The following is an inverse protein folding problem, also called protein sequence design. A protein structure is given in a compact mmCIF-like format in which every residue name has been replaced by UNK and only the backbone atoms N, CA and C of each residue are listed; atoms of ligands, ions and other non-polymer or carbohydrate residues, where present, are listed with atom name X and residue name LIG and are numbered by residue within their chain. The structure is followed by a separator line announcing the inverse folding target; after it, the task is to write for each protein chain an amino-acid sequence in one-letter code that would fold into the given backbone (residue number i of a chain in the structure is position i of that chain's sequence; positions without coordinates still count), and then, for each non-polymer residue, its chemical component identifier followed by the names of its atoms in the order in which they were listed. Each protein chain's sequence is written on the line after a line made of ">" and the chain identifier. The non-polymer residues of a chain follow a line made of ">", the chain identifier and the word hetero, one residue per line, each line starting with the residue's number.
data_IF_424680827261
#
_entry.id   IF_424680827261
#
_cell.length_a   1.000
_cell.length_b   1.000
_cell.length_c   1.000
_cell.angle_alpha   90.00
_cell.angle_beta   90.00
_cell.angle_gamma   90.00
#
_symmetry.space_group_name_H-M   'P 1'
#
loop_
_entity.id
_entity.type
_entity.pdbx_description
1 polymer ?
#
# COMPACT_ATOMS: atom_id res chain seq x y z
N UNK A 1 49.94 -12.95 -12.92
CA UNK A 1 48.64 -13.43 -12.46
C UNK A 1 47.60 -12.42 -11.72
N UNK A 2 48.05 -11.02 -12.31
CA UNK A 2 47.41 -9.87 -12.51
C UNK A 2 45.59 -9.46 -13.38
N UNK A 3 45.76 -10.63 -13.84
CA UNK A 3 45.03 -10.00 -15.13
C UNK A 3 43.36 -10.28 -14.60
N UNK A 4 42.70 -11.14 -13.51
CA UNK A 4 41.46 -11.33 -12.85
C UNK A 4 41.04 -10.83 -11.96
N UNK A 5 41.94 -10.32 -11.42
CA UNK A 5 41.97 -9.56 -10.24
C UNK A 5 41.35 -8.19 -10.95
N UNK A 6 41.40 -7.48 -11.91
CA UNK A 6 40.83 -6.15 -12.30
C UNK A 6 39.60 -6.81 -12.56
N UNK A 7 38.87 -7.53 -13.69
CA UNK A 7 37.57 -7.54 -13.76
C UNK A 7 36.69 -7.92 -12.53
N UNK A 8 37.49 -8.70 -11.65
CA UNK A 8 36.78 -9.49 -10.45
C UNK A 8 36.33 -7.56 -9.47
N UNK A 9 37.00 -6.60 -9.66
CA UNK A 9 36.88 -5.15 -8.64
C UNK A 9 36.02 -4.44 -9.67
N UNK A 10 36.44 -5.23 -10.76
CA UNK A 10 34.95 -3.75 -12.03
C UNK A 10 33.61 -4.35 -11.84
N UNK A 11 33.14 -5.83 -11.65
CA UNK A 11 32.04 -6.28 -11.82
C UNK A 11 31.63 -6.28 -10.02
N UNK A 12 32.59 -6.40 -9.05
CA UNK A 12 32.08 -6.00 -7.82
C UNK A 12 31.80 -4.27 -7.88
N UNK A 13 32.08 -3.37 -7.96
CA UNK A 13 32.10 -1.99 -8.59
C UNK A 13 30.93 -1.60 -8.69
N UNK A 14 30.57 -2.14 -9.76
CA UNK A 14 29.17 -2.37 -10.78
C UNK A 14 27.87 -2.69 -10.35
N UNK A 15 28.63 -3.93 -9.28
CA UNK A 15 26.96 -4.31 -8.82
C UNK A 15 26.42 -3.59 -7.23
N UNK A 16 27.92 -3.33 -6.50
CA UNK A 16 27.86 -2.72 -5.50
C UNK A 16 26.57 -1.21 -6.20
N UNK A 17 27.37 -0.30 -7.04
CA UNK A 17 26.76 0.50 -8.02
C UNK A 17 25.16 0.80 -8.28
N UNK A 18 24.77 -0.50 -8.69
CA UNK A 18 23.33 -0.73 -9.56
C UNK A 18 22.63 -1.09 -7.78
N UNK A 19 23.15 -1.85 -6.91
CA UNK A 19 22.38 -1.80 -5.35
C UNK A 19 22.41 -0.57 -4.68
N UNK A 20 23.42 0.46 -5.04
CA UNK A 20 23.48 1.60 -4.14
C UNK A 20 22.18 2.56 -4.68
N UNK A 21 22.06 2.18 -5.86
CA UNK A 21 21.23 3.19 -6.80
C UNK A 21 19.45 2.92 -6.74
N UNK A 22 19.66 1.41 -6.81
CA UNK A 22 17.98 0.78 -6.72
C UNK A 22 18.16 1.16 -5.22
N UNK A 23 18.49 1.07 -4.30
CA UNK A 23 18.40 1.00 -2.95
C UNK A 23 18.16 2.75 -2.97
N UNK A 24 18.75 3.68 -3.56
CA UNK A 24 18.51 5.22 -3.31
C UNK A 24 16.96 5.40 -3.69
N UNK A 25 16.48 4.64 -5.33
CA UNK A 25 15.29 5.06 -5.85
C UNK A 25 14.37 4.31 -5.00
N UNK A 26 14.52 3.24 -4.43
CA UNK A 26 13.39 2.58 -3.42
C UNK A 26 12.98 3.46 -2.01
N UNK A 27 14.14 4.00 -1.11
CA UNK A 27 14.08 4.99 -0.82
C UNK A 27 12.82 6.35 -0.92
N UNK A 28 13.38 6.86 -2.26
CA UNK A 28 12.44 7.60 -2.90
C UNK A 28 10.75 7.73 -3.03
N UNK A 29 11.22 6.16 -3.31
CA UNK A 29 9.31 5.49 -3.30
C UNK A 29 8.74 5.65 -2.35
N UNK A 30 9.55 4.69 -1.06
CA UNK A 30 9.12 4.57 0.15
C UNK A 30 8.66 6.09 0.71
N UNK A 31 9.33 6.68 0.45
CA UNK A 31 9.27 8.49 1.30
C UNK A 31 7.91 8.73 0.36
N UNK A 32 7.70 8.80 -0.99
CA UNK A 32 6.22 9.33 -1.60
C UNK A 32 5.43 8.78 -1.34
N UNK A 33 4.99 7.46 -1.33
CA UNK A 33 4.11 6.29 -0.51
C UNK A 33 3.28 6.41 1.13
N UNK A 34 4.63 6.89 2.20
CA UNK A 34 4.12 7.07 3.18
C UNK A 34 3.70 8.31 3.26
N UNK A 35 4.03 9.37 2.11
CA UNK A 35 3.74 11.07 2.59
C UNK A 35 1.98 10.94 1.90
N UNK A 36 1.29 10.72 3.19
CA UNK A 36 -0.10 11.08 3.20
C UNK A 36 -0.70 12.65 2.62
N UNK A 37 -1.01 12.92 1.56
CA UNK A 37 -1.55 14.30 1.45
C UNK A 37 -2.48 14.82 2.23
N UNK A 38 -2.14 16.22 2.91
CA UNK A 38 -2.86 16.01 4.13
C UNK A 38 -4.61 16.78 3.69
N UNK A 39 -5.12 16.57 2.98
CA UNK A 39 -6.43 16.71 1.90
C UNK A 39 -7.03 15.04 1.95
N UNK A 40 -6.46 14.46 2.55
CA UNK A 40 -6.92 13.17 2.45
C UNK A 40 -7.82 12.99 3.13
N UNK A 41 -9.43 11.87 2.51
CA UNK A 41 -10.25 11.82 3.16
C UNK A 41 -10.14 10.77 3.84
N UNK A 42 -10.66 10.34 5.15
CA UNK A 42 -10.30 9.16 6.04
C UNK A 42 -11.08 8.27 5.77
N UNK A 43 -11.20 6.71 5.64
CA UNK A 43 -12.17 5.80 5.48
C UNK A 43 -11.43 4.79 6.73
N UNK A 44 -12.06 4.63 7.19
CA UNK A 44 -12.12 3.40 8.27
C UNK A 44 -12.33 1.94 7.47
N UNK A 45 -11.58 1.09 7.36
CA UNK A 45 -11.80 -0.61 6.46
C UNK A 45 -11.40 -1.31 8.31
N UNK A 46 -13.19 -1.78 7.73
CA UNK A 46 -13.06 -3.08 9.23
C UNK A 46 -13.11 -4.28 8.56
N UNK A 47 -12.29 -5.24 8.93
CA UNK A 47 -12.20 -6.78 8.33
C UNK A 47 -13.29 -7.46 9.36
N UNK A 48 -13.79 -8.17 8.90
CA UNK A 48 -14.62 -9.32 9.76
C UNK A 48 -15.46 -10.84 8.62
N UNK A 49 -15.23 -11.88 9.66
CA UNK A 49 -15.66 -13.21 8.74
C UNK A 49 -16.91 -12.70 8.07
N UNK A 50 -17.38 -13.05 6.91
CA UNK A 50 -16.50 -12.52 6.13
C UNK A 50 -16.66 -11.62 4.74
N UNK A 51 -16.62 -10.58 5.39
CA UNK A 51 -17.10 -8.96 4.64
C UNK A 51 -16.36 -7.51 5.76
N UNK A 52 -16.49 -6.68 3.97
CA UNK A 52 -15.50 -5.73 4.66
C UNK A 52 -16.67 -4.42 5.21
N UNK A 53 -16.66 -4.06 6.11
CA UNK A 53 -17.60 -2.92 6.75
C UNK A 53 -16.39 -1.63 6.16
N UNK A 54 -16.90 -0.74 5.24
CA UNK A 54 -15.59 1.02 5.41
C UNK A 54 -16.87 2.10 6.02
N UNK A 55 -16.23 2.66 6.60
CA UNK A 55 -17.35 4.27 7.34
C UNK A 55 -16.05 4.96 6.98
N UNK A 56 -17.05 6.07 6.45
CA UNK A 56 -16.28 7.43 5.78
C UNK A 56 -16.90 8.28 7.79
N UNK A 57 -15.88 9.43 7.06
CA UNK A 57 -15.94 11.03 7.95
C UNK A 57 -16.96 11.55 7.70
N UNK A 58 -17.96 11.48 6.91
CA UNK A 58 -19.30 12.01 7.28
C UNK A 58 -20.47 11.04 8.21
N UNK A 59 -20.12 9.77 8.24
CA UNK A 59 -20.71 8.91 8.73
C UNK A 59 -21.54 7.78 7.92
N UNK A 60 -21.56 7.93 6.77
CA UNK A 60 -22.17 7.28 5.92
C UNK A 60 -21.16 5.28 6.05
N UNK A 61 -22.02 4.60 5.70
CA UNK A 61 -21.12 3.03 6.54
C UNK A 61 -21.93 2.21 5.02
N UNK A 62 -20.75 1.35 4.59
CA UNK A 62 -21.02 1.27 3.36
C UNK A 62 -20.13 -0.77 4.13
N UNK A 63 -21.05 -1.64 3.19
CA UNK A 63 -20.89 -2.97 3.45
C UNK A 63 -20.52 -3.58 2.14
N UNK A 64 -19.50 -4.61 1.91
CA UNK A 64 -19.30 -5.53 1.09
C UNK A 64 -18.43 -4.68 -0.01
N UNK A 65 -19.37 -3.23 -0.24
CA UNK A 65 -18.64 -2.17 -1.15
C UNK A 65 -18.00 -1.24 -0.82
N UNK A 66 -17.21 -0.31 -1.53
CA UNK A 66 -16.50 1.03 -1.21
C UNK A 66 -16.64 2.11 -2.39
N UNK A 67 -17.78 2.92 -2.27
CA UNK A 67 -17.66 4.25 -3.44
C UNK A 67 -16.37 5.26 -2.74
N UNK A 68 -15.82 5.16 -3.92
CA UNK A 68 -14.83 6.97 -3.62
C UNK A 68 -15.05 7.61 -5.19
N UNK A 69 -14.67 8.60 -4.79
CA UNK A 69 -14.41 9.95 -5.99
C UNK A 69 -13.12 9.82 -6.84
N UNK A 70 -13.28 9.54 -8.10
CA UNK A 70 -12.14 9.80 -8.56
C UNK A 70 -10.97 11.23 -8.30
N UNK A 71 -9.86 10.94 -8.52
CA UNK A 71 -8.54 11.55 -8.17
C UNK A 71 -8.81 12.53 -7.12
N UNK A 72 -9.32 11.93 -5.41
CA UNK A 72 -9.80 12.85 -4.25
C UNK A 72 -8.80 11.43 -3.79
N UNK A 73 -7.44 11.61 -2.96
CA UNK A 73 -6.45 11.34 -2.21
C UNK A 73 -7.85 10.22 -0.80
N UNK A 74 -7.12 9.10 -0.27
CA UNK A 74 -7.76 8.33 0.50
C UNK A 74 -7.07 8.09 1.20
N UNK A 75 -6.74 8.28 3.16
CA UNK A 75 -6.29 7.73 3.23
C UNK A 75 -7.37 5.66 4.45
N UNK A 76 -6.73 5.17 4.15
CA UNK A 76 -7.27 3.98 4.38
C UNK A 76 -6.74 3.44 6.10
N UNK A 77 -7.73 3.46 6.99
CA UNK A 77 -7.46 3.42 8.84
C UNK A 77 -7.67 1.72 8.80
N UNK A 78 -6.86 0.38 8.44
CA UNK A 78 -7.74 -0.73 8.55
C UNK A 78 -7.24 -1.60 9.73
N UNK A 79 -8.22 -2.38 9.98
CA UNK A 79 -8.37 -2.40 11.62
C UNK A 79 -9.48 -4.40 10.97
N UNK A 80 -8.60 -4.99 11.95
CA UNK A 80 -9.96 -6.08 12.31
C UNK A 80 -11.00 -6.35 13.63
N UNK A 81 -12.16 -7.03 13.59
CA UNK A 81 -12.55 -7.09 14.75
C UNK A 81 -12.51 -8.34 14.93
N UNK A 82 -12.21 -9.48 14.39
CA UNK A 82 -12.31 -10.39 14.76
C UNK A 82 -10.91 -11.80 14.44
N UNK A 83 -10.46 -11.76 13.80
CA UNK A 83 -9.27 -12.52 12.96
C UNK A 83 -8.25 -11.33 11.72
N UNK A 84 -7.28 -12.18 12.02
CA UNK A 84 -6.24 -11.11 10.82
C UNK A 84 -6.70 -11.58 9.34
N UNK A 85 -6.81 -10.14 9.03
CA UNK A 85 -7.50 -10.24 7.18
C UNK A 85 -6.37 -9.45 6.90
N UNK A 86 -6.60 -9.49 5.62
CA UNK A 86 -5.59 -8.44 4.40
C UNK A 86 -6.40 -8.30 3.29
N UNK A 87 -6.02 -6.59 3.41
CA UNK A 87 -7.26 -5.65 2.38
C UNK A 87 -6.62 -5.89 1.16
N UNK A 88 -6.57 -5.85 -0.05
CA UNK A 88 -6.14 -5.72 -0.66
C UNK A 88 -7.26 -5.31 -2.08
N UNK A 89 -6.58 -4.58 -2.61
CA UNK A 89 -6.78 -3.69 -4.31
C UNK A 89 -5.68 -4.16 -5.11
N UNK A 90 -5.58 -5.07 -5.74
CA UNK A 90 -4.53 -5.46 -6.46
C UNK A 90 -4.03 -4.01 -7.75
N UNK A 91 -5.29 -3.67 -8.40
CA UNK A 91 -5.07 -2.59 -9.70
C UNK A 91 -4.36 -1.54 -9.45
N UNK A 92 -4.82 -1.09 -7.89
CA UNK A 92 -3.89 0.44 -6.95
C UNK A 92 -2.45 0.17 -6.45
N UNK A 93 -2.27 -1.75 -6.15
CA UNK A 93 -0.72 -1.99 -5.45
C UNK A 93 -1.08 -1.59 -3.97
N UNK A 94 -2.19 -1.50 -3.24
CA UNK A 94 -2.78 -1.43 -1.90
C UNK A 94 -2.99 -2.63 -1.14
N UNK A 95 -2.01 -3.48 -0.49
CA UNK A 95 -1.74 -4.05 0.37
C UNK A 95 -1.63 -3.76 1.67
N UNK A 96 -2.82 -4.21 2.57
CA UNK A 96 -2.12 -4.03 4.35
C UNK A 96 -3.18 -4.77 5.17
N UNK A 97 -2.41 -4.98 6.25
CA UNK A 97 -3.20 -6.35 6.94
C UNK A 97 -4.16 -5.57 7.96
N UNK A 98 -5.06 -5.95 8.20
CA UNK A 98 -6.14 -5.91 9.34
C UNK A 98 -6.16 -6.71 10.28
N UNK A 99 -5.61 -5.64 11.50
CA UNK A 99 -4.64 -6.74 12.58
C UNK A 99 -5.60 -6.56 13.49
N UNK A 100 -6.20 -7.09 14.60
CA UNK A 100 -6.68 -7.33 15.77
C UNK A 100 -6.18 -6.47 16.57
N UNK A 101 -7.12 -5.30 17.28
CA UNK A 101 -5.81 -4.66 17.89
C UNK A 101 -5.19 -3.65 17.59
N UNK A 102 -4.78 -3.64 16.02
CA UNK A 102 -4.24 -2.60 15.55
C UNK A 102 -4.47 -1.85 14.78
N UNK A 103 -4.30 -0.79 14.33
CA UNK A 103 -4.58 0.35 13.28
C UNK A 103 -3.63 0.21 12.20
N UNK A 104 -3.82 -0.18 10.98
CA UNK A 104 -2.66 -0.14 9.83
C UNK A 104 -3.11 1.29 9.41
N UNK A 105 -2.60 2.28 8.38
CA UNK A 105 -2.73 2.64 7.58
C UNK A 105 -2.18 2.90 5.89
N UNK A 106 -2.91 3.19 5.06
CA UNK A 106 -2.15 2.96 3.82
C UNK A 106 -2.99 4.03 2.84
N UNK A 107 -2.56 4.80 1.80
CA UNK A 107 -3.25 6.08 1.18
C UNK A 107 -2.81 5.56 -0.19
N UNK A 108 -4.15 6.22 -0.83
CA UNK A 108 -3.94 6.29 -2.31
C UNK A 108 -5.14 7.21 -3.00
N UNK A 109 -4.58 7.41 -4.37
CA UNK A 109 -5.72 8.31 -4.98
C UNK A 109 -6.18 7.12 -6.74
N UNK A 110 -7.28 7.34 -6.63
CA UNK A 110 -8.05 6.23 -7.76
C UNK A 110 -8.60 7.48 -8.65
N UNK A 111 -7.29 7.31 -9.95
CA UNK A 111 -7.64 7.90 -10.33
C UNK A 111 -7.92 7.63 -12.03
N UNK A 112 -8.62 6.57 -12.00
CA UNK A 112 -9.21 5.71 -13.43
C UNK A 112 -10.43 5.21 -12.88
N UNK A 113 -11.63 5.48 -13.37
CA UNK A 113 -12.84 5.52 -12.90
C UNK A 113 -13.00 3.76 -13.15
N UNK A 114 -14.15 2.96 -12.29
CA UNK A 114 -14.10 1.65 -12.53
C UNK A 114 -14.80 1.03 -11.86
N UNK A 115 -15.11 -0.09 -11.60
CA UNK A 115 -15.06 -1.24 -10.94
C UNK A 115 -13.76 -2.24 -10.41
N UNK A 116 -13.43 -2.16 -9.61
CA UNK A 116 -12.21 -2.82 -8.92
C UNK A 116 -12.36 -3.92 -8.01
N UNK A 117 -11.67 -4.78 -7.57
CA UNK A 117 -11.97 -6.29 -6.80
C UNK A 117 -11.02 -5.93 -5.38
N UNK A 118 -12.03 -5.87 -4.37
CA UNK A 118 -11.42 -5.58 -3.13
C UNK A 118 -11.35 -6.85 -2.59
N UNK A 119 -10.15 -7.65 -2.48
CA UNK A 119 -9.93 -9.14 -2.10
C UNK A 119 -9.68 -9.89 -0.44
N UNK A 120 -9.97 -10.60 0.12
CA UNK A 120 -9.12 -10.22 1.23
C UNK A 120 -7.92 -11.77 0.95
N UNK A 121 -6.60 -11.62 1.48
CA UNK A 121 -5.48 -12.56 0.77
C UNK A 121 -4.94 -12.78 1.79
N UNK A 122 -5.51 -13.32 3.07
CA UNK A 122 -4.87 -14.78 3.87
C UNK A 122 -5.71 -15.70 4.10
#
# INVERSE_FOLDING_TARGET
>A
MSGHAIYEWIYIGAVISLLAWVGADSWNVEHMLEAVPPNAEVIKVIGQQWFWTFQHVDGTREIGQLHVKQGVPYRFEIVSQDVIHSFNIPDFAVLTDAVPGRVNTVWNVFDVPGQYLIQCRE
#
